data_IF_813563201120
#
_entry.id   IF_813563201120
#
_cell.length_a   1.000
_cell.length_b   1.000
_cell.length_c   1.000
_cell.angle_alpha   90.00
_cell.angle_beta   90.00
_cell.angle_gamma   90.00
#
_symmetry.space_group_name_H-M   'P 1'
#
loop_
_entity.id
_entity.type
_entity.pdbx_description
1 polymer ?
#
# COMPACT_ATOMS: atom_id res chain seq x y z
N UNK A 1 4.90 23.01 -10.51
CA UNK A 1 4.18 22.00 -10.24
C UNK A 1 2.86 22.08 -9.64
N UNK A 2 2.44 22.81 -8.39
CA UNK A 2 1.12 22.64 -7.95
C UNK A 2 -0.21 22.82 -9.21
N UNK A 3 0.15 24.19 -9.85
CA UNK A 3 -0.89 24.55 -10.66
C UNK A 3 -0.84 23.30 -12.03
N UNK A 4 -0.28 22.55 -12.36
CA UNK A 4 -0.53 21.59 -13.67
C UNK A 4 -1.12 19.87 -12.88
N UNK A 5 -0.66 19.84 -11.60
CA UNK A 5 -1.45 18.88 -10.48
C UNK A 5 -2.49 18.87 -10.60
N UNK A 6 -3.37 20.61 -10.14
CA UNK A 6 -4.52 21.05 -10.34
C UNK A 6 -5.32 21.17 -12.03
N UNK A 7 -4.81 21.30 -12.62
CA UNK A 7 -5.60 20.92 -14.15
C UNK A 7 -5.71 19.55 -14.27
N UNK A 8 -4.42 18.93 -14.29
CA UNK A 8 -4.59 17.44 -14.41
C UNK A 8 -5.28 16.53 -13.66
N UNK A 9 -5.94 16.96 -11.96
CA UNK A 9 -6.79 16.46 -11.24
C UNK A 9 -8.05 16.53 -12.25
N UNK A 10 -8.54 17.63 -13.16
CA UNK A 10 -10.03 17.83 -13.51
C UNK A 10 -10.25 16.82 -14.58
N UNK A 11 -9.24 16.17 -15.51
CA UNK A 11 -8.88 15.79 -16.27
C UNK A 11 -9.67 13.98 -16.05
N UNK A 12 -10.41 14.15 -17.12
CA UNK A 12 -11.14 12.43 -17.38
C UNK A 12 -10.43 11.20 -17.30
N UNK A 13 -9.40 11.25 -17.82
CA UNK A 13 -8.41 10.07 -17.96
C UNK A 13 -7.63 9.75 -16.45
N UNK A 14 -7.21 11.14 -15.66
CA UNK A 14 -6.66 10.97 -14.33
C UNK A 14 -7.79 10.87 -13.63
N UNK A 15 -9.42 11.05 -13.49
CA UNK A 15 -10.49 10.36 -12.78
C UNK A 15 -10.43 8.61 -13.29
N UNK A 16 -10.42 8.71 -14.45
CA UNK A 16 -10.89 7.48 -14.21
C UNK A 16 -9.52 6.11 -14.03
N UNK A 17 -8.24 6.60 -14.13
CA UNK A 17 -7.15 5.94 -13.20
C UNK A 17 -7.25 5.83 -12.14
N UNK A 18 -7.85 6.80 -11.01
CA UNK A 18 -8.19 7.04 -9.75
C UNK A 18 -8.79 6.13 -9.21
N UNK A 19 -9.91 5.95 -9.81
CA UNK A 19 -11.44 4.87 -9.99
C UNK A 19 -11.04 3.59 -9.92
N UNK A 20 -9.67 3.17 -11.34
CA UNK A 20 -9.50 1.46 -11.45
C UNK A 20 -8.48 1.23 -10.10
N UNK A 21 -7.63 2.40 -9.53
CA UNK A 21 -7.25 2.00 -8.75
C UNK A 21 -7.60 1.26 -7.69
N UNK A 22 -8.44 2.30 -7.31
CA UNK A 22 -10.07 1.99 -6.27
C UNK A 22 -10.29 0.69 -6.21
N UNK A 23 -11.04 0.22 -7.61
CA UNK A 23 -11.54 -0.63 -7.94
C UNK A 23 -10.86 -2.09 -8.05
N UNK A 24 -9.22 -2.13 -8.45
CA UNK A 24 -8.04 -2.54 -8.02
C UNK A 24 -8.43 -3.04 -6.45
N UNK A 25 -8.27 -1.91 -5.34
CA UNK A 25 -7.96 -1.74 -3.76
C UNK A 25 -9.36 -3.34 -3.65
N UNK A 26 -10.71 -3.14 -4.03
CA UNK A 26 -11.65 -3.37 -3.50
C UNK A 26 -11.87 -4.92 -4.25
N UNK A 27 -11.22 -4.98 -5.64
CA UNK A 27 -11.18 -6.38 -5.86
C UNK A 27 -10.30 -7.64 -5.08
N UNK A 28 -9.15 -6.81 -4.56
CA UNK A 28 -8.05 -7.76 -3.59
C UNK A 28 -8.69 -7.81 -1.96
N UNK A 29 -10.09 -7.33 -2.24
CA UNK A 29 -10.85 -7.46 -0.65
C UNK A 29 -10.39 -6.45 0.27
N UNK A 30 -9.92 -5.27 -0.37
CA UNK A 30 -9.81 -3.63 0.63
C UNK A 30 -10.92 -3.44 1.18
N UNK A 31 -10.92 -3.43 2.32
CA UNK A 31 -12.34 -3.12 3.11
C UNK A 31 -11.87 -1.46 3.83
N UNK A 32 -10.79 -1.34 3.80
CA UNK A 32 -10.42 -0.15 4.68
C UNK A 32 -8.66 0.36 4.29
N UNK A 33 -8.45 1.91 4.42
CA UNK A 33 -7.65 2.36 4.29
C UNK A 33 -6.40 2.77 5.47
N UNK A 34 -5.64 2.47 5.37
CA UNK A 34 -4.41 1.88 4.44
C UNK A 34 -4.18 0.67 4.14
N UNK A 35 -4.23 -0.51 2.89
CA UNK A 35 -4.47 -1.77 2.82
C UNK A 35 -3.06 -1.99 1.80
N UNK A 36 -1.97 -2.93 2.23
CA UNK A 36 -0.97 -3.35 1.69
C UNK A 36 -1.41 -4.78 0.99
N UNK A 37 -1.15 -4.74 -0.46
CA UNK A 37 -0.84 -6.18 -1.35
C UNK A 37 0.80 -6.60 -1.22
N UNK A 38 0.76 -7.56 -0.69
CA UNK A 38 2.31 -7.70 -0.41
C UNK A 38 2.50 -9.29 -1.35
N UNK A 39 3.61 -9.06 -2.37
CA UNK A 39 4.05 -10.44 -2.87
C UNK A 39 6.08 -10.69 -2.30
N UNK A 40 5.81 -11.84 -1.71
CA UNK A 40 7.23 -12.01 -1.02
C UNK A 40 8.32 -13.19 -1.84
N UNK A 41 9.35 -12.86 -2.04
CA UNK A 41 10.36 -13.06 -2.88
C UNK A 41 10.42 -14.90 -3.34
N UNK A 42 8.93 -15.70 -2.46
CA UNK A 42 8.72 -17.00 -2.84
C UNK A 42 7.70 -17.18 -3.58
N UNK A 43 7.21 -15.74 -4.35
CA UNK A 43 5.83 -15.36 -4.95
C UNK A 43 4.49 -15.25 -4.62
N UNK A 44 4.47 -15.59 -3.07
CA UNK A 44 3.17 -15.52 -2.28
C UNK A 44 2.83 -14.12 -1.95
N UNK A 45 1.22 -14.11 -2.37
CA UNK A 45 0.45 -12.78 -2.09
C UNK A 45 -0.17 -13.09 -0.50
N UNK A 46 0.24 -11.84 0.35
CA UNK A 46 -0.76 -11.83 1.12
C UNK A 46 -0.94 -10.29 1.52
N UNK A 47 -2.54 -10.21 2.17
CA UNK A 47 -2.78 -8.28 2.04
C UNK A 47 -2.75 -8.61 3.88
N UNK A 48 -2.85 -7.23 4.23
CA UNK A 48 -2.09 -6.45 5.05
C UNK A 48 -3.48 -5.33 5.43
N UNK A 49 -3.76 -4.93 6.60
CA UNK A 49 -4.61 -3.62 6.51
C UNK A 49 -4.42 -3.07 7.90
N UNK A 50 -4.56 -1.83 7.89
CA UNK A 50 -3.34 -0.85 8.75
C UNK A 50 -2.06 -0.51 8.99
N UNK A 51 -1.46 0.63 9.50
CA UNK A 51 -0.08 1.24 9.58
C UNK A 51 0.34 0.12 11.16
N UNK A 52 -0.50 -0.04 11.49
CA UNK A 52 -0.14 -0.82 12.67
C UNK A 52 0.36 -2.51 12.44
N UNK A 53 0.71 -2.97 11.34
CA UNK A 53 0.87 -4.03 10.75
C UNK A 53 2.06 -4.32 9.99
N UNK A 54 3.08 -2.88 9.73
CA UNK A 54 4.07 -2.70 9.50
C UNK A 54 4.99 -3.70 9.84
N UNK A 55 5.23 -4.49 10.71
CA UNK A 55 6.11 -5.29 11.60
C UNK A 55 5.87 -6.39 10.88
N UNK A 56 4.60 -6.84 10.74
CA UNK A 56 3.70 -7.99 9.95
C UNK A 56 4.16 -8.06 8.46
N UNK A 57 4.10 -6.83 8.00
CA UNK A 57 4.70 -6.72 6.18
C UNK A 57 5.98 -7.44 6.30
N UNK A 58 6.99 -6.33 7.23
CA UNK A 58 8.02 -6.63 6.97
C UNK A 58 8.62 -8.29 7.13
N UNK A 59 7.88 -9.04 8.05
CA UNK A 59 8.25 -9.95 8.16
C UNK A 59 8.20 -11.50 7.16
N UNK A 60 6.86 -11.18 6.72
CA UNK A 60 6.07 -11.44 5.49
C UNK A 60 7.12 -11.33 3.97
N UNK A 61 7.47 -9.89 4.36
CA UNK A 61 8.23 -10.07 3.04
C UNK A 61 9.93 -10.51 3.20
N UNK A 62 10.51 -11.00 4.36
CA UNK A 62 11.79 -11.23 4.72
C UNK A 62 12.56 -9.93 4.67
N UNK A 63 11.81 -9.15 5.26
CA UNK A 63 13.02 -7.76 5.31
C UNK A 63 13.75 -7.78 6.61
N UNK A 64 14.79 -7.29 6.99
CA UNK A 64 15.68 -6.72 7.32
C UNK A 64 15.43 -6.16 8.10
N UNK A 65 14.78 -5.89 9.96
CA UNK A 65 14.36 -4.67 10.61
C UNK A 65 15.35 -4.75 11.73
N UNK A 66 16.24 -5.62 11.93
CA UNK A 66 16.72 -5.24 13.48
C UNK A 66 17.90 -4.16 13.43
N UNK A 67 18.27 -3.74 12.54
CA UNK A 67 19.31 -2.24 12.28
C UNK A 67 18.44 -1.15 12.58
N UNK A 68 17.05 -1.24 12.92
CA UNK A 68 16.36 0.17 12.95
C UNK A 68 15.71 0.13 13.96
N UNK A 69 15.59 1.45 14.35
CA UNK A 69 14.68 1.64 16.08
C UNK A 69 13.73 1.80 16.01
N UNK A 70 12.81 2.42 14.74
CA UNK A 70 11.46 2.13 14.68
C UNK A 70 11.12 0.99 14.51
N UNK A 71 11.26 -0.40 13.70
CA UNK A 71 10.92 -1.05 14.01
C UNK A 71 10.71 -2.14 15.47
N UNK A 72 11.52 -2.15 15.76
CA UNK A 72 11.79 -2.70 17.87
C UNK A 72 10.95 -2.08 18.39
N UNK A 73 10.04 -0.75 18.10
CA UNK A 73 8.99 -0.22 18.65
C UNK A 73 7.51 -0.84 18.74
N UNK A 74 7.55 -1.91 17.09
CA UNK A 74 6.77 -2.46 16.66
C UNK A 74 6.52 -4.18 16.82
N UNK A 75 7.32 -4.46 17.71
CA UNK A 75 7.57 -5.38 18.33
C UNK A 75 6.77 -6.04 19.78
#
# INVERSE_FOLDING_TARGET
>A
MAANALAQSNTQPIKDKLIANSDKAVEIGAFGIPWFECTNSSGETECFWGVDRMAQVAAFLGLETTADQGFRAMM
#
